data_IF_877316083745
#
_entry.id   IF_877316083745
#
_cell.length_a   1.000
_cell.length_b   1.000
_cell.length_c   1.000
_cell.angle_alpha   90.00
_cell.angle_beta   90.00
_cell.angle_gamma   90.00
#
_symmetry.space_group_name_H-M   'P 1'
#
loop_
_entity.id
_entity.type
_entity.pdbx_description
1 polymer ?
#
# COMPACT_ATOMS: atom_id res chain seq x y z
N UNK A 1 12.24 3.70 -3.70
CA UNK A 1 11.82 3.27 -2.70
C UNK A 1 10.07 3.73 -2.89
N UNK A 2 9.15 3.27 -2.63
CA UNK A 2 7.85 3.22 -3.03
C UNK A 2 7.26 3.36 -1.83
N UNK A 3 6.40 3.88 -1.18
CA UNK A 3 5.21 3.97 0.01
C UNK A 3 3.77 3.73 -0.28
N UNK A 4 3.61 2.55 -0.34
CA UNK A 4 1.86 2.39 -0.97
C UNK A 4 0.83 2.02 0.46
N UNK A 5 -0.13 3.06 0.36
CA UNK A 5 -1.08 3.00 1.22
C UNK A 5 -1.99 2.40 0.48
N UNK A 6 -2.82 1.48 1.23
CA UNK A 6 -4.12 0.54 0.98
C UNK A 6 -4.67 1.33 -0.45
N UNK A 7 -4.68 2.80 -0.75
CA UNK A 7 -5.38 3.21 -1.85
C UNK A 7 -4.96 3.48 -3.22
N UNK A 8 -3.58 2.35 -3.10
CA UNK A 8 -2.82 2.17 -4.43
C UNK A 8 -3.21 0.77 -4.92
N UNK A 9 -3.58 -0.24 -4.23
CA UNK A 9 -3.29 -1.48 -4.76
C UNK A 9 -4.25 -2.45 -4.96
N UNK A 10 -5.61 -2.13 -5.24
CA UNK A 10 -6.87 -2.53 -5.02
C UNK A 10 -7.71 -2.34 -6.62
N UNK A 11 -7.79 -2.64 -7.47
CA UNK A 11 -9.03 -3.12 -8.39
C UNK A 11 -8.86 -4.96 -9.02
N UNK A 12 -10.13 -5.00 -7.75
CA UNK A 12 -10.36 -5.76 -8.53
C UNK A 12 -11.65 -5.87 -9.55
N UNK A 13 -11.92 -6.59 -10.74
CA UNK A 13 -12.44 -5.82 -12.07
C UNK A 13 -13.84 -5.96 -11.37
N UNK A 14 -13.95 -5.14 -11.17
CA UNK A 14 -16.07 -4.62 -11.25
C UNK A 14 -16.20 -3.51 -12.03
N UNK A 15 -16.59 -3.53 -13.61
CA UNK A 15 -16.93 -2.29 -14.29
C UNK A 15 -17.41 -1.57 -13.80
N UNK A 16 -17.29 -0.27 -13.39
CA UNK A 16 -17.68 0.78 -12.79
C UNK A 16 -17.91 2.02 -13.41
N UNK A 17 -18.83 1.94 -14.68
CA UNK A 17 -18.82 2.78 -15.24
C UNK A 17 -19.93 3.97 -14.75
N UNK A 18 -20.31 4.05 -13.39
CA UNK A 18 -20.82 5.03 -12.79
C UNK A 18 -19.66 6.25 -12.16
N UNK A 19 -18.53 5.87 -11.74
CA UNK A 19 -17.37 7.06 -11.50
C UNK A 19 -16.93 7.88 -12.43
N UNK A 20 -17.03 7.05 -13.74
CA UNK A 20 -16.24 8.72 -14.32
C UNK A 20 -17.28 9.52 -15.29
N UNK A 21 -18.49 9.68 -14.44
CA UNK A 21 -19.71 10.33 -14.49
C UNK A 21 -19.58 11.30 -13.28
N UNK A 22 -19.19 11.47 -12.62
CA UNK A 22 -19.47 11.82 -11.03
C UNK A 22 -18.48 12.48 -9.87
N UNK A 23 -16.98 11.86 -10.09
CA UNK A 23 -15.86 11.92 -9.74
C UNK A 23 -14.24 12.17 -10.46
N UNK A 24 -14.27 13.55 -11.22
CA UNK A 24 -12.69 14.25 -11.46
C UNK A 24 -12.29 13.58 -12.65
N UNK A 25 -12.56 12.57 -13.75
CA UNK A 25 -11.74 11.97 -14.24
C UNK A 25 -11.19 10.83 -13.78
N UNK A 26 -10.91 10.60 -12.20
CA UNK A 26 -10.36 9.25 -11.76
C UNK A 26 -10.71 7.96 -12.05
N UNK A 27 -9.31 7.71 -13.00
CA UNK A 27 -9.66 6.00 -13.74
C UNK A 27 -8.74 5.25 -13.03
N UNK A 28 -9.39 4.80 -11.70
CA UNK A 28 -8.80 3.65 -10.83
C UNK A 28 -8.26 2.74 -11.13
N UNK A 29 -8.73 2.13 -12.08
CA UNK A 29 -7.87 0.93 -12.98
C UNK A 29 -6.52 1.13 -13.31
N UNK A 30 -6.44 2.45 -13.47
CA UNK A 30 -5.18 2.74 -14.41
C UNK A 30 -3.99 3.08 -12.87
N UNK A 31 -4.28 3.38 -12.02
CA UNK A 31 -3.67 3.89 -10.69
C UNK A 31 -3.64 2.59 -9.66
N UNK A 32 -4.12 1.67 -9.93
CA UNK A 32 -4.39 0.46 -9.06
C UNK A 32 -2.89 -0.43 -9.75
N UNK A 33 -1.98 -0.89 -8.69
CA UNK A 33 -0.80 -1.55 -8.99
C UNK A 33 -1.47 -2.92 -8.38
N UNK A 34 -0.78 -4.43 -10.10
CA UNK A 34 -1.31 -5.38 -9.56
C UNK A 34 0.40 -5.77 -8.42
N UNK A 35 0.23 -6.67 -7.70
CA UNK A 35 1.14 -7.25 -7.03
C UNK A 35 2.69 -7.25 -7.51
N UNK A 36 2.43 -7.92 -8.66
CA UNK A 36 3.66 -8.10 -9.58
C UNK A 36 4.34 -6.79 -10.40
N UNK A 37 3.44 -5.24 -10.10
CA UNK A 37 3.97 -4.05 -10.35
C UNK A 37 4.22 -3.09 -9.30
N UNK A 38 4.53 -4.37 -7.86
CA UNK A 38 4.92 -3.31 -6.93
C UNK A 38 6.85 -3.32 -6.88
N UNK A 39 7.31 -1.92 -6.60
CA UNK A 39 8.33 -1.76 -7.29
C UNK A 39 9.01 -1.92 -6.10
N UNK A 40 10.46 -2.85 -6.29
CA UNK A 40 11.01 -3.30 -5.29
C UNK A 40 12.07 -2.00 -4.14
N UNK A 41 13.19 -1.53 -3.43
CA UNK A 41 12.31 -1.91 -2.39
C UNK A 41 10.91 -1.30 -2.59
N UNK A 42 9.65 -1.76 -1.76
CA UNK A 42 8.06 -1.09 -0.90
C UNK A 42 8.00 -1.41 0.40
N UNK A 43 7.27 -0.69 0.64
CA UNK A 43 6.78 -0.85 1.99
C UNK A 43 4.79 -0.72 1.81
N UNK A 44 4.46 -1.40 2.04
CA UNK A 44 2.86 -1.45 2.09
C UNK A 44 2.24 -1.04 3.51
N UNK A 45 1.69 0.01 3.52
CA UNK A 45 0.87 -0.13 5.07
C UNK A 45 -0.89 -0.59 5.16
N UNK A 46 -1.26 -0.99 5.52
CA UNK A 46 -2.57 -1.67 5.53
C UNK A 46 -3.30 -1.59 6.85
N UNK A 47 -4.21 -1.32 6.91
CA UNK A 47 -5.80 -0.97 7.39
C UNK A 47 -7.06 -2.00 7.31
N UNK A 48 -6.95 -2.64 8.20
CA UNK A 48 -7.98 -3.92 8.75
C UNK A 48 -9.74 -3.65 8.59
N UNK A 49 -9.77 -2.43 8.85
CA UNK A 49 -11.28 -2.05 8.47
C UNK A 49 -11.46 -0.54 7.53
N UNK A 50 -10.42 -0.89 6.68
CA UNK A 50 -10.92 -0.02 5.42
C UNK A 50 -12.08 -0.34 4.41
N UNK A 51 -12.80 0.52 4.56
CA UNK A 51 -14.08 0.27 3.76
C UNK A 51 -13.41 0.27 2.58
N UNK A 52 -12.66 1.24 1.89
CA UNK A 52 -12.24 1.36 0.33
C UNK A 52 -11.58 -0.20 -0.44
N UNK A 53 -10.31 -0.83 0.65
CA UNK A 53 -9.40 -1.79 -0.09
C UNK A 53 -9.56 -2.50 0.99
N UNK A 54 -10.35 -3.97 0.82
CA UNK A 54 -10.28 -4.89 1.14
C UNK A 54 -8.47 -6.07 1.55
N UNK A 55 -7.77 -5.23 2.21
CA UNK A 55 -6.62 -5.24 2.99
C UNK A 55 -6.48 -6.32 3.78
N UNK A 56 -7.53 -6.88 4.31
CA UNK A 56 -7.11 -8.71 4.60
C UNK A 56 -6.89 -9.52 3.52
N UNK A 57 -7.96 -9.14 2.76
CA UNK A 57 -7.31 -10.20 1.45
C UNK A 57 -6.40 -9.98 0.31
N UNK A 58 -5.81 -8.30 0.60
CA UNK A 58 -4.63 -8.24 -0.29
C UNK A 58 -3.57 -9.18 0.31
N UNK A 59 -3.50 -8.61 1.87
CA UNK A 59 -2.67 -9.25 2.84
C UNK A 59 -2.33 -11.09 2.55
N UNK A 60 -3.92 -11.19 2.60
CA UNK A 60 -3.51 -12.98 2.22
C UNK A 60 -2.92 -13.37 0.89
N UNK A 61 -3.23 -12.62 -0.28
CA UNK A 61 -2.65 -12.37 -1.51
C UNK A 61 -1.59 -12.40 -1.59
N UNK A 62 -0.49 -10.92 -0.81
CA UNK A 62 0.89 -11.28 -0.68
C UNK A 62 1.35 -12.32 -0.65
N UNK A 63 1.19 -13.04 0.58
CA UNK A 63 1.51 -13.94 1.74
C UNK A 63 1.53 -14.99 0.77
N UNK A 64 0.25 -15.24 -0.30
CA UNK A 64 0.07 -16.40 -0.93
C UNK A 64 0.89 -16.03 -2.26
N UNK A 65 1.66 -15.35 -2.85
CA UNK A 65 2.12 -15.39 -3.76
C UNK A 65 3.86 -15.27 -3.06
N UNK A 66 4.21 -15.24 -1.91
CA UNK A 66 5.41 -15.29 -1.27
C UNK A 66 6.21 -13.74 -1.40
N UNK A 67 5.29 -12.53 -1.85
CA UNK A 67 5.82 -11.05 -2.20
C UNK A 67 6.71 -10.87 -1.09
N UNK A 68 7.82 -10.42 -1.52
CA UNK A 68 9.13 -9.54 -0.90
C UNK A 68 9.30 -8.34 -0.58
N UNK A 69 7.61 -7.82 -0.30
CA UNK A 69 7.01 -6.31 0.22
C UNK A 69 6.91 -6.49 1.55
N UNK A 70 7.67 -5.27 2.13
CA UNK A 70 7.28 -4.67 3.32
C UNK A 70 5.94 -4.97 4.53
N UNK A 71 5.00 -5.74 5.01
CA UNK A 71 3.87 -5.26 5.44
C UNK A 71 3.63 -4.73 6.60
N UNK A 72 3.03 -3.41 6.88
CA UNK A 72 2.91 -3.13 8.46
C UNK A 72 0.90 -3.51 7.98
N UNK A 73 0.89 -3.68 8.90
CA UNK A 73 -1.06 -4.02 8.97
C UNK A 73 -0.93 -3.32 10.24
N UNK A 74 -2.41 -2.56 10.49
CA UNK A 74 -2.79 -2.28 11.60
C UNK A 74 -4.30 -2.75 11.86
N UNK A 75 -4.64 -3.76 13.02
CA UNK A 75 -6.25 -4.22 12.91
C UNK A 75 -7.33 -3.82 13.02
N UNK A 76 -7.45 -2.65 13.86
CA UNK A 76 -8.39 -1.44 13.88
C UNK A 76 -8.86 0.13 13.24
N UNK A 77 -7.57 0.17 12.35
CA UNK A 77 -7.96 1.34 11.34
C UNK A 77 -8.86 1.17 10.52
N UNK A 78 -10.06 2.19 9.76
CA UNK A 78 -9.66 2.11 8.48
C UNK A 78 -9.03 3.32 7.79
N UNK A 79 -9.62 3.47 6.70
CA UNK A 79 -8.93 4.32 5.33
C UNK A 79 -7.86 5.05 5.69
N UNK A 80 -8.03 6.14 6.51
CA UNK A 80 -7.32 7.28 6.87
C UNK A 80 -7.01 7.10 8.39
N UNK A 81 -6.85 6.14 9.32
CA UNK A 81 -6.84 6.30 10.50
C UNK A 81 -5.45 6.25 10.59
N UNK A 82 -4.56 6.08 9.73
CA UNK A 82 -3.00 5.70 10.18
C UNK A 82 -2.76 7.65 9.81
N UNK A 83 -3.12 8.55 8.79
CA UNK A 83 -2.96 9.68 8.88
C UNK A 83 -3.36 10.44 10.49
N UNK A 84 -3.89 9.90 11.27
CA UNK A 84 -4.70 10.61 12.42
C UNK A 84 -3.95 9.75 13.74
N UNK A 85 -3.39 8.45 13.75
CA UNK A 85 -2.63 7.93 14.45
C UNK A 85 -1.87 8.76 14.71
N UNK A 86 -0.94 9.37 15.50
CA UNK A 86 0.35 9.87 15.95
C UNK A 86 1.14 8.52 16.42
N UNK A 87 0.87 7.73 16.79
CA UNK A 87 1.60 6.23 17.20
C UNK A 87 1.80 5.82 16.28
N UNK A 88 1.00 5.70 15.03
CA UNK A 88 0.88 4.66 13.85
C UNK A 88 2.39 5.19 12.91
N UNK A 89 1.70 6.71 12.76
CA UNK A 89 2.56 7.57 11.96
C UNK A 89 4.37 7.66 12.18
N UNK A 90 4.69 7.71 13.80
CA UNK A 90 5.48 7.42 14.16
C UNK A 90 6.44 6.11 13.76
N UNK A 91 5.78 5.33 13.86
CA UNK A 91 6.29 3.81 12.82
C UNK A 91 6.25 3.63 11.85
N UNK A 92 5.51 4.18 10.63
CA UNK A 92 5.03 3.81 9.53
C UNK A 92 6.61 4.80 9.11
N UNK A 93 7.05 6.25 9.82
CA UNK A 93 8.44 6.80 9.50
C UNK A 93 9.64 5.78 10.06
N UNK A 94 9.22 5.32 11.03
CA UNK A 94 10.62 4.83 11.86
C UNK A 94 10.96 3.59 10.48
N UNK A 95 10.07 3.14 9.84
CA UNK A 95 10.18 1.70 9.17
C UNK A 95 10.89 2.64 7.84
N UNK A 96 10.67 3.30 6.94
CA UNK A 96 10.99 4.22 6.29
C UNK A 96 12.37 4.74 6.56
N UNK A 97 12.62 5.29 7.56
CA UNK A 97 14.45 5.51 7.73
C UNK A 97 14.79 4.47 7.56
N UNK A 98 14.34 3.24 8.35
CA UNK A 98 15.22 1.60 8.31
C UNK A 98 15.22 1.50 6.72
N UNK A 99 14.15 1.34 5.87
CA UNK A 99 14.61 0.90 4.43
C UNK A 99 14.99 2.21 3.93
N UNK A 100 15.54 3.13 4.28
CA UNK A 100 16.39 4.14 3.52
C UNK A 100 17.72 3.97 3.57
N UNK A 101 18.09 3.45 4.74
CA UNK A 101 19.17 2.76 5.19
C UNK A 101 19.79 1.75 4.41
N UNK A 102 18.68 0.63 4.40
CA UNK A 102 19.09 -0.64 4.18
C UNK A 102 19.31 0.03 2.53
N UNK A 103 18.46 0.74 1.70
CA UNK A 103 19.03 0.52 0.90
C UNK A 103 19.82 1.72 0.04
N UNK A 104 21.35 2.49 0.82
CA UNK A 104 21.86 3.07 1.23
C UNK A 104 23.31 2.18 0.67
N UNK A 105 23.11 1.10 1.37
CA UNK A 105 24.22 0.34 1.25
C UNK A 105 24.25 -0.24 0.14
N UNK A 106 23.34 -0.69 -0.64
CA UNK A 106 23.36 -1.06 -2.47
C UNK A 106 23.98 -0.45 -3.19
N UNK A 107 23.99 0.71 -3.10
CA UNK A 107 24.41 1.60 -4.17
C UNK A 107 26.11 2.07 -3.80
N UNK A 108 26.80 2.33 -3.22
CA UNK A 108 28.50 2.10 -2.98
C UNK A 108 29.15 1.41 -3.71
N UNK A 109 28.88 0.32 -4.34
CA UNK A 109 30.09 -0.82 -5.05
C UNK A 109 29.62 -0.51 -6.42
N UNK A 110 30.42 0.62 -6.93
CA UNK A 110 30.18 0.66 -8.18
C UNK A 110 31.92 1.64 -8.60
#
# INVERSE_FOLDING_TARGET
MCVATDALLYAQGFRSYRQQSFCRKFVWHRECLWPEELPEPCLLVLAAEDDLVPSKLLRQLLQSINHPCEVMYHPTLGHGGFLLSHKWRRQVLSQIKVMVASGVEMSTNN
#
